data_IF_966226564021
#
_entry.id   IF_966226564021
#
_cell.length_a   1.000
_cell.length_b   1.000
_cell.length_c   1.000
_cell.angle_alpha   90.00
_cell.angle_beta   90.00
_cell.angle_gamma   90.00
#
_symmetry.space_group_name_H-M   'P 1'
#
loop_
_entity.id
_entity.type
_entity.pdbx_description
1 polymer ?
#
# COMPACT_ATOMS: atom_id res chain seq x y z
N UNK A 1 -5.86 0.40 24.05
CA UNK A 1 -6.98 0.14 23.08
C UNK A 1 -6.67 -0.65 22.05
N UNK A 2 -6.84 -2.69 22.46
CA UNK A 2 -6.66 -3.58 21.89
C UNK A 2 -7.49 -3.53 20.39
N UNK A 3 -6.52 -3.37 18.65
CA UNK A 3 -6.91 -2.98 18.11
C UNK A 3 -6.90 -3.81 17.14
N UNK A 4 -7.71 -4.26 16.01
CA UNK A 4 -7.36 -5.28 14.55
C UNK A 4 -7.75 -3.65 13.59
N UNK A 5 -6.55 -4.11 12.67
CA UNK A 5 -7.15 -2.83 11.27
C UNK A 5 -7.47 -3.95 10.25
N UNK A 6 -8.60 -3.68 8.90
CA UNK A 6 -8.82 -4.37 8.39
C UNK A 6 -8.88 -3.19 7.34
N UNK A 7 -8.26 -3.73 6.30
CA UNK A 7 -7.23 -2.93 4.85
C UNK A 7 -7.88 -3.66 3.78
N UNK A 8 -8.55 -2.86 3.05
CA UNK A 8 -9.29 -2.87 1.69
C UNK A 8 -8.11 -2.58 0.70
N UNK A 9 -7.56 -3.48 0.29
CA UNK A 9 -6.41 -3.82 -0.72
C UNK A 9 -6.48 -2.54 -1.99
N UNK A 10 -8.03 -3.11 -2.68
CA UNK A 10 -8.20 -2.05 -3.66
C UNK A 10 -8.71 -0.77 -3.60
N UNK A 11 -9.29 -0.83 -2.35
CA UNK A 11 -9.32 1.17 -1.56
C UNK A 11 -8.01 1.76 -1.41
N UNK A 12 -7.48 0.91 -1.15
CA UNK A 12 -6.30 1.03 -0.55
C UNK A 12 -5.37 2.12 -2.21
N UNK A 13 -5.22 0.80 -2.76
CA UNK A 13 -4.64 0.79 -4.12
C UNK A 13 -4.69 1.73 -4.91
N UNK A 14 -6.02 2.12 -5.39
CA UNK A 14 -6.63 3.15 -6.00
C UNK A 14 -6.92 4.26 -5.66
N UNK A 15 -7.41 4.61 -4.37
CA UNK A 15 -7.44 5.71 -3.27
C UNK A 15 -6.10 6.26 -3.15
N UNK A 16 -5.15 6.42 -2.58
CA UNK A 16 -3.81 6.45 -2.53
C UNK A 16 -2.81 5.98 -2.67
N UNK A 17 -2.38 4.81 -3.61
CA UNK A 17 -1.17 3.99 -3.79
C UNK A 17 -1.05 3.99 -5.55
N UNK A 18 -1.92 4.70 -6.23
CA UNK A 18 -1.82 4.36 -7.65
C UNK A 18 -1.10 5.50 -8.15
N UNK A 19 -0.57 5.36 -9.07
CA UNK A 19 0.45 6.51 -9.71
C UNK A 19 1.50 7.34 -8.57
N UNK A 20 1.84 6.44 -7.28
CA UNK A 20 2.89 7.20 -7.01
C UNK A 20 3.81 5.97 -6.62
N UNK A 21 4.91 6.76 -5.42
CA UNK A 21 6.26 5.72 -5.25
C UNK A 21 5.54 5.09 -4.38
N UNK A 22 5.13 5.42 -3.19
CA UNK A 22 4.76 4.37 -2.05
C UNK A 22 4.11 3.31 -1.61
N UNK A 23 4.10 2.26 -2.60
CA UNK A 23 3.66 1.22 -2.91
C UNK A 23 4.37 0.07 -2.24
N UNK A 24 4.93 0.34 -1.65
CA UNK A 24 6.47 -0.50 -0.79
C UNK A 24 6.21 -0.39 0.37
N UNK A 25 4.77 -0.11 0.64
CA UNK A 25 4.00 0.40 2.48
C UNK A 25 4.20 -0.54 3.32
N UNK A 26 5.09 -0.03 4.57
CA UNK A 26 4.55 -1.44 5.92
C UNK A 26 3.24 -0.41 6.37
N UNK A 27 2.27 -1.41 6.61
CA UNK A 27 1.24 -1.49 7.01
C UNK A 27 0.78 -1.30 8.57
N UNK A 28 1.92 -2.09 8.99
CA UNK A 28 1.99 -1.67 10.09
C UNK A 28 2.20 -0.20 10.74
N UNK A 29 3.34 0.17 10.45
CA UNK A 29 4.14 1.27 10.63
C UNK A 29 3.22 2.75 10.27
N UNK A 30 2.49 2.51 8.98
CA UNK A 30 1.47 3.58 8.52
C UNK A 30 0.21 3.80 10.10
N UNK A 31 -0.32 2.45 10.45
CA UNK A 31 -1.20 2.51 11.26
C UNK A 31 -0.79 2.80 12.55
N UNK A 32 0.63 1.99 13.14
CA UNK A 32 0.61 2.33 14.26
C UNK A 32 1.45 3.75 14.61
N UNK A 33 2.30 4.49 13.92
CA UNK A 33 2.97 5.41 13.97
C UNK A 33 2.20 6.56 13.96
N UNK A 34 0.94 6.60 12.36
CA UNK A 34 0.61 8.04 12.05
C UNK A 34 -1.12 7.77 12.07
N UNK A 35 -1.37 6.92 11.56
CA UNK A 35 -3.12 6.99 11.57
C UNK A 35 -3.76 7.06 13.08
N UNK A 36 -3.22 5.90 13.80
CA UNK A 36 -3.83 5.81 14.55
C UNK A 36 -3.21 7.03 16.13
N UNK A 37 -2.04 7.65 16.01
CA UNK A 37 -1.57 8.52 16.87
C UNK A 37 -2.55 9.54 16.24
N UNK A 38 -3.00 10.02 15.11
CA UNK A 38 -3.30 11.19 14.60
C UNK A 38 -5.22 11.39 15.08
N UNK A 39 -5.76 10.25 16.01
CA UNK A 39 -7.08 10.27 16.61
C UNK A 39 -6.79 10.38 17.54
N UNK A 40 -6.00 9.76 18.70
CA UNK A 40 -6.00 9.52 20.31
C UNK A 40 -4.56 10.11 20.38
N UNK A 41 -4.75 10.85 21.55
CA UNK A 41 -4.36 11.94 22.19
C UNK A 41 -4.12 11.14 23.48
N UNK A 42 -2.69 11.77 24.13
CA UNK A 42 -1.95 11.11 25.51
C UNK A 42 -2.73 9.91 26.52
N UNK A 43 -3.71 9.88 26.47
CA UNK A 43 -4.79 9.29 27.64
C UNK A 43 -4.96 7.88 26.91
N UNK A 44 -4.84 7.51 25.44
CA UNK A 44 -5.21 6.10 24.71
C UNK A 44 -4.08 5.65 24.12
N UNK A 45 -3.63 4.38 24.15
CA UNK A 45 -2.75 3.99 23.24
C UNK A 45 -3.43 2.68 22.78
N UNK A 46 -3.36 2.76 21.62
CA UNK A 46 -3.82 1.73 20.56
C UNK A 46 -2.51 0.73 20.39
N UNK A 47 -2.51 -0.56 20.88
CA UNK A 47 -1.94 -1.54 20.67
C UNK A 47 -2.67 -2.29 19.37
N UNK A 48 -1.97 -2.75 18.71
CA UNK A 48 -2.29 -4.08 17.29
C UNK A 48 -2.16 -5.43 18.82
N UNK A 49 -3.38 -6.46 17.97
CA UNK A 49 -3.77 -7.45 18.86
C UNK A 49 -2.65 -8.45 17.95
N UNK A 50 -2.13 -9.47 18.35
CA UNK A 50 -2.10 -10.35 17.32
C UNK A 50 -2.75 -10.73 16.21
N UNK A 51 -1.89 -10.33 15.08
CA UNK A 51 -2.97 -10.68 13.68
C UNK A 51 -3.79 -9.46 13.62
N UNK A 52 -2.95 -8.45 14.44
CA UNK A 52 -3.53 -6.96 13.99
C UNK A 52 -3.61 -6.45 12.59
N UNK A 53 -3.38 -6.45 11.54
CA UNK A 53 -3.13 -6.23 10.48
C UNK A 53 -3.91 -7.54 9.40
N UNK A 54 -5.08 -7.09 9.18
CA UNK A 54 -5.89 -8.10 8.63
C UNK A 54 -6.21 -7.24 6.89
N UNK A 55 -4.95 -7.35 5.94
CA UNK A 55 -4.81 -7.00 4.25
C UNK A 55 -5.70 -8.25 3.57
N UNK A 56 -6.92 -7.60 2.96
CA UNK A 56 -8.01 -8.08 2.14
C UNK A 56 -7.47 -7.45 0.41
N UNK A 57 -7.31 -8.78 -0.48
CA UNK A 57 -6.74 -8.02 -2.05
C UNK A 57 -7.20 -9.03 -2.92
N UNK A 58 -6.62 -9.07 -3.99
CA UNK A 58 -6.81 -10.09 -5.23
C UNK A 58 -5.44 -10.54 -6.58
N UNK A 59 -4.97 -10.96 -6.43
CA UNK A 59 -3.97 -11.59 -7.06
C UNK A 59 -4.48 -10.76 -8.37
N UNK A 60 -3.03 -10.20 -8.99
CA UNK A 60 -3.33 -9.36 -10.13
C UNK A 60 -3.08 -10.85 -11.24
N UNK A 61 -4.16 -10.68 -12.14
CA UNK A 61 -3.96 -11.39 -13.05
C UNK A 61 -2.92 -11.47 -14.38
N UNK A 62 -2.16 -12.05 -15.00
CA UNK A 62 -0.84 -11.83 -16.25
C UNK A 62 -1.88 -11.05 -17.27
N UNK A 63 -3.44 -12.28 -17.54
CA UNK A 63 -3.67 -11.79 -18.71
C UNK A 63 -4.58 -10.08 -18.64
N UNK A 64 -5.16 -9.66 -17.53
CA UNK A 64 -5.43 -8.43 -17.38
C UNK A 64 -4.28 -7.18 -16.49
N UNK A 65 -2.39 -7.79 -16.09
CA UNK A 65 -1.75 -6.79 -15.88
C UNK A 65 -1.61 -5.82 -16.73
N UNK A 66 -1.36 -4.29 -16.71
CA UNK A 66 -1.24 -3.59 -17.86
C UNK A 66 0.60 -3.06 -17.68
N UNK A 67 1.18 -3.40 -16.71
CA UNK A 67 2.02 -3.51 -16.85
C UNK A 67 3.16 -4.98 -16.90
N UNK A 68 4.25 -4.70 -17.36
CA UNK A 68 4.62 -6.23 -17.48
C UNK A 68 5.40 -7.10 -16.66
N UNK A 69 5.34 -6.38 -14.78
CA UNK A 69 6.25 -6.39 -14.10
C UNK A 69 4.66 -6.83 -13.19
N UNK A 70 3.46 -6.56 -12.94
CA UNK A 70 2.98 -6.26 -12.04
C UNK A 70 2.68 -7.35 -11.06
N UNK A 71 2.63 -8.51 -11.64
CA UNK A 71 1.92 -9.60 -10.76
C UNK A 71 3.29 -9.84 -9.85
N UNK A 72 4.59 -9.68 -10.99
CA UNK A 72 6.10 -10.00 -9.65
C UNK A 72 5.96 -9.26 -8.84
N UNK A 73 5.89 -7.99 -9.00
CA UNK A 73 5.91 -6.77 -8.13
C UNK A 73 4.80 -6.89 -6.96
N UNK A 74 3.70 -7.29 -7.12
CA UNK A 74 2.62 -7.47 -6.16
C UNK A 74 3.49 -8.47 -5.33
N UNK A 75 3.27 -9.71 -5.87
CA UNK A 75 4.03 -11.19 -5.27
C UNK A 75 5.01 -10.51 -4.27
N UNK A 76 6.11 -10.04 -4.76
CA UNK A 76 7.35 -9.40 -4.34
C UNK A 76 6.85 -8.88 -2.73
N UNK A 77 5.92 -7.59 -3.15
CA UNK A 77 4.93 -7.14 -1.78
C UNK A 77 4.49 -7.88 -0.69
N UNK A 78 3.81 -8.36 -1.09
CA UNK A 78 3.05 -9.49 -0.44
C UNK A 78 4.38 -10.37 0.37
N UNK A 79 5.22 -11.14 -0.40
CA UNK A 79 6.14 -11.76 0.58
C UNK A 79 7.00 -11.04 1.61
N UNK A 80 7.32 -9.48 1.00
CA UNK A 80 8.43 -8.65 1.94
C UNK A 80 7.27 -8.33 3.58
N UNK A 81 6.04 -8.23 3.25
CA UNK A 81 4.76 -8.08 3.77
C UNK A 81 4.41 -9.26 5.21
N UNK A 82 4.21 -10.15 4.32
CA UNK A 82 4.50 -11.19 5.03
C UNK A 82 5.73 -12.06 6.38
N UNK A 83 6.73 -11.85 5.63
CA UNK A 83 7.91 -11.96 6.51
C UNK A 83 8.47 -10.74 7.72
N UNK A 84 8.16 -9.13 6.96
CA UNK A 84 8.06 -8.21 8.11
C UNK A 84 7.67 -8.11 8.83
N UNK A 85 6.10 -8.93 8.84
CA UNK A 85 5.08 -8.57 9.84
C UNK A 85 4.94 -9.79 10.71
N UNK A 86 5.43 -11.09 10.08
CA UNK A 86 5.09 -12.75 10.36
C UNK A 86 3.34 -12.85 10.92
N UNK A 87 3.31 -13.32 12.87
CA UNK A 87 2.30 -12.93 12.82
C UNK A 87 1.38 -12.05 13.19
N UNK A 88 1.93 -10.82 13.25
CA UNK A 88 1.20 -9.97 12.73
C UNK A 88 0.09 -9.60 12.29
N UNK A 89 0.35 -9.87 10.39
CA UNK A 89 -0.52 -10.29 9.22
C UNK A 89 -1.31 -11.24 8.87
N UNK A 90 -2.38 -11.09 8.47
CA UNK A 90 -3.33 -11.96 8.12
C UNK A 90 -3.34 -11.56 6.55
N UNK A 91 -2.89 -12.09 5.91
CA UNK A 91 -3.07 -11.67 4.55
C UNK A 91 -4.31 -12.43 3.40
N UNK A 92 -5.53 -11.94 3.42
CA UNK A 92 -6.32 -12.60 2.65
C UNK A 92 -6.56 -12.35 1.12
N UNK A 93 -6.30 -13.61 0.28
CA UNK A 93 -6.16 -13.33 -1.08
C UNK A 93 -7.47 -13.81 -2.14
N UNK A 94 -8.61 -12.69 -2.52
CA UNK A 94 -9.32 -13.34 -3.03
C UNK A 94 -8.65 -13.48 -4.76
N UNK A 95 -9.55 -13.46 -5.72
CA UNK A 95 -9.12 -13.42 -7.33
C UNK A 95 -10.19 -12.47 -8.14
N UNK A 96 -9.40 -12.59 -9.32
CA UNK A 96 -10.49 -12.09 -10.20
C UNK A 96 -11.25 -12.97 -11.48
N UNK A 97 -12.24 -12.19 -11.75
CA UNK A 97 -13.17 -12.43 -12.59
C UNK A 97 -13.00 -11.92 -13.90
N UNK A 98 -12.72 -12.73 -15.09
CA UNK A 98 -12.33 -11.92 -16.55
C UNK A 98 -13.08 -12.71 -17.30
N UNK A 99 -14.48 -11.83 -17.59
CA UNK A 99 -15.02 -11.95 -18.55
C UNK A 99 -15.89 -11.40 -19.52
N UNK A 100 -15.69 -11.70 -20.65
CA UNK A 100 -16.28 -11.58 -21.32
C UNK A 100 -17.84 -10.87 -21.63
N UNK A 101 -18.45 -9.95 -21.66
CA UNK A 101 -19.56 -9.41 -21.35
C UNK A 101 -20.14 -8.32 -21.97
N UNK A 102 -21.67 -8.10 -22.48
CA UNK A 102 -22.23 -7.03 -22.97
C UNK A 102 -22.54 -6.30 -21.97
N UNK A 103 -22.24 -4.81 -22.43
CA UNK A 103 -22.21 -3.64 -21.73
C UNK A 103 -23.09 -2.41 -22.69
N UNK A 104 -24.33 -2.14 -21.90
CA UNK A 104 -24.68 -0.65 -22.52
C UNK A 104 -23.30 0.47 -22.60
N UNK A 105 -23.47 1.03 -24.41
CA UNK A 105 -22.72 2.13 -24.78
C UNK A 105 -22.93 2.99 -24.11
N UNK A 106 -22.34 3.77 -24.09
CA UNK A 106 -22.66 5.34 -23.49
C UNK A 106 -22.76 6.77 -24.54
N UNK A 107 -24.56 6.67 -25.12
CA UNK A 107 -24.59 7.42 -26.21
C UNK A 107 -25.69 8.52 -25.89
N UNK A 108 -25.05 9.89 -25.77
CA UNK A 108 -25.34 11.22 -25.61
C UNK A 108 -26.08 11.10 -24.24
N UNK A 109 -27.73 11.53 -23.85
CA UNK A 109 -28.05 11.59 -22.73
C UNK A 109 -29.10 10.58 -22.69
N UNK A 110 -28.88 9.33 -23.46
CA UNK A 110 -29.97 8.43 -23.82
C UNK A 110 -29.71 7.70 -22.24
N UNK A 111 -30.64 6.69 -21.51
CA UNK A 111 -30.74 5.82 -20.19
C UNK A 111 -30.05 4.82 -20.95
N UNK A 112 -29.38 3.95 -20.06
CA UNK A 112 -28.40 2.82 -20.34
C UNK A 112 -28.98 1.82 -21.36
N UNK A 113 -30.55 1.41 -20.95
CA UNK A 113 -31.29 0.38 -21.33
C UNK A 113 -32.31 1.08 -22.85
N UNK A 114 -31.85 2.30 -23.48
CA UNK A 114 -31.82 3.26 -24.70
C UNK A 114 -30.94 2.88 -26.09
N UNK A 115 -29.73 2.35 -24.65
CA UNK A 115 -28.52 2.33 -25.58
C UNK A 115 -28.33 0.98 -26.62
N UNK A 116 -26.93 1.01 -27.73
CA UNK A 116 -26.54 -0.56 -27.87
C UNK A 116 -25.29 -1.11 -26.68
N UNK A 117 -25.62 -2.32 -27.20
CA UNK A 117 -24.58 -3.19 -26.52
C UNK A 117 -23.37 -3.22 -27.30
N UNK A 118 -22.13 -3.58 -26.09
CA UNK A 118 -20.78 -3.40 -26.93
C UNK A 118 -20.42 -4.68 -26.35
N UNK A 119 -19.81 -5.54 -26.45
CA UNK A 119 -18.81 -6.77 -25.75
C UNK A 119 -17.38 -6.28 -25.71
N UNK A 120 -17.23 -6.19 -24.42
CA UNK A 120 -16.23 -6.16 -23.50
C UNK A 120 -15.77 -6.88 -22.35
N UNK A 121 -14.44 -6.71 -22.02
CA UNK A 121 -13.79 -7.36 -21.12
C UNK A 121 -14.17 -6.58 -19.41
N UNK A 122 -14.97 -7.34 -19.08
CA UNK A 122 -15.33 -7.21 -17.54
C UNK A 122 -14.30 -7.84 -16.46
N UNK A 123 -13.11 -6.79 -15.65
CA UNK A 123 -12.40 -7.41 -14.89
C UNK A 123 -13.23 -7.24 -13.44
N UNK A 124 -13.05 -8.22 -12.22
CA UNK A 124 -13.80 -7.88 -11.13
C UNK A 124 -13.04 -8.30 -10.29
N UNK A 125 -12.91 -8.01 -9.21
CA UNK A 125 -12.09 -8.58 -8.03
C UNK A 125 -13.56 -9.46 -7.07
N UNK A 126 -12.79 -10.41 -6.76
CA UNK A 126 -14.30 -10.96 -5.46
C UNK A 126 -13.42 -11.57 -4.47
N UNK A 127 -14.62 -11.70 -3.68
CA UNK A 127 -14.44 -12.27 -2.09
C UNK A 127 -13.59 -11.09 -1.47
N UNK A 128 -12.76 -9.89 -1.30
CA UNK A 128 -11.80 -9.11 -0.85
C UNK A 128 -12.82 -8.41 0.47
N UNK A 129 -14.14 -8.34 -0.22
CA UNK A 129 -15.43 -7.06 0.69
C UNK A 129 -15.92 -8.52 1.78
N UNK A 130 -16.60 -9.37 1.02
CA UNK A 130 -17.16 -10.57 1.49
C UNK A 130 -16.18 -11.01 3.23
N UNK A 131 -14.54 -11.12 2.51
CA UNK A 131 -13.52 -11.74 3.82
C UNK A 131 -13.99 -10.69 4.54
N UNK A 132 -13.38 -9.34 4.00
CA UNK A 132 -13.18 -8.42 5.01
C UNK A 132 -14.12 -8.14 6.13
N UNK A 133 -15.64 -8.11 5.49
CA UNK A 133 -16.74 -7.88 6.34
C UNK A 133 -17.14 -9.32 7.03
N UNK A 134 -16.74 -10.39 6.82
CA UNK A 134 -16.71 -11.55 7.44
C UNK A 134 -15.92 -11.70 8.52
N UNK A 135 -14.71 -11.35 8.43
CA UNK A 135 -13.35 -11.25 9.32
C UNK A 135 -13.44 -10.41 10.39
N UNK A 136 -14.09 -9.22 10.15
CA UNK A 136 -14.10 -8.17 11.06
C UNK A 136 -16.04 -8.22 11.71
N UNK A 137 -16.85 -8.72 11.09
CA UNK A 137 -17.79 -9.86 12.39
C UNK A 137 -16.98 -10.70 13.46
N UNK A 138 -16.39 -11.80 12.87
CA UNK A 138 -16.12 -12.96 13.22
C UNK A 138 -15.04 -12.22 14.61
N UNK A 139 -14.29 -11.56 14.15
CA UNK A 139 -13.18 -10.99 15.72
C UNK A 139 -13.97 -10.40 16.70
N UNK A 140 -15.55 -9.74 16.18
CA UNK A 140 -15.96 -9.05 16.79
C UNK A 140 -17.03 -10.05 18.26
N UNK A 141 -17.09 -11.01 17.70
CA UNK A 141 -17.90 -12.30 18.04
C UNK A 141 -17.09 -13.26 19.40
N UNK A 142 -15.94 -13.65 18.84
CA UNK A 142 -14.95 -14.26 19.19
C UNK A 142 -13.90 -13.74 20.18
N UNK A 143 -13.50 -12.60 19.69
CA UNK A 143 -12.44 -11.89 20.36
C UNK A 143 -12.86 -10.93 21.95
N UNK A 144 -12.51 -11.44 22.71
CA UNK A 144 -13.20 -10.77 24.15
C UNK A 144 -12.38 -9.69 24.37
N UNK A 145 -10.95 -9.56 24.33
CA UNK A 145 -10.34 -8.14 24.58
C UNK A 145 -10.44 -7.28 23.62
N UNK A 146 -11.10 -7.11 22.03
CA UNK A 146 -11.09 -6.55 21.38
C UNK A 146 -12.24 -5.45 21.43
N UNK A 147 -11.23 -3.98 21.17
CA UNK A 147 -11.83 -2.70 21.76
C UNK A 147 -12.38 -1.75 20.76
N UNK A 148 -11.21 -2.05 19.46
CA UNK A 148 -11.17 -1.36 18.54
C UNK A 148 -11.34 -2.16 17.18
N UNK A 149 -12.16 -1.84 16.12
CA UNK A 149 -12.00 -2.37 15.14
C UNK A 149 -11.51 -1.22 13.71
N UNK A 150 -11.08 -0.81 13.13
CA UNK A 150 -10.68 -0.07 12.34
C UNK A 150 -10.92 -0.42 10.60
N UNK A 151 -11.92 0.19 10.41
CA UNK A 151 -11.60 -0.21 8.59
C UNK A 151 -11.36 0.99 7.91
N UNK A 152 -10.47 0.23 6.43
CA UNK A 152 -9.40 0.92 5.53
C UNK A 152 -10.09 0.70 4.60
N UNK A 153 -11.44 1.54 3.91
CA UNK A 153 -11.73 1.42 2.72
C UNK A 153 -13.31 2.65 2.75
N UNK A 154 -13.61 2.91 1.81
CA UNK A 154 -14.52 4.16 1.15
C UNK A 154 -15.65 3.57 0.44
N UNK A 155 -15.80 2.21 0.22
CA UNK A 155 -16.27 1.15 -0.09
C UNK A 155 -17.91 1.28 0.78
N UNK A 156 -18.82 1.19 0.18
CA UNK A 156 -20.55 1.59 1.15
C UNK A 156 -20.75 0.57 1.35
N UNK A 157 -20.42 -1.00 0.95
CA UNK A 157 -20.58 -2.18 1.15
C UNK A 157 -20.21 -2.95 2.46
N UNK A 158 -19.46 -2.05 2.48
CA UNK A 158 -18.70 -2.71 4.23
C UNK A 158 -19.90 -2.13 5.47
N UNK A 159 -20.42 -1.03 5.17
CA UNK A 159 -21.48 -0.18 5.94
C UNK A 159 -22.56 -1.58 6.65
N UNK A 160 -22.85 -2.51 5.84
CA UNK A 160 -23.65 -3.84 6.86
C UNK A 160 -22.81 -4.26 7.56
N UNK A 161 -21.26 -4.51 7.74
CA UNK A 161 -20.63 -5.19 8.68
C UNK A 161 -20.62 -4.15 9.87
N UNK A 162 -20.35 -2.94 9.40
CA UNK A 162 -20.34 -1.69 10.70
C UNK A 162 -21.66 -2.26 11.33
N UNK A 163 -22.64 -1.81 10.62
CA UNK A 163 -24.47 -1.74 11.83
C UNK A 163 -23.80 -3.23 12.60
N UNK A 164 -23.55 -4.27 11.88
CA UNK A 164 -23.50 -5.63 12.96
C UNK A 164 -22.94 -5.69 14.23
N UNK A 165 -21.48 -5.07 13.79
CA UNK A 165 -20.91 -4.65 14.78
C UNK A 165 -21.00 -3.68 16.03
N UNK A 166 -21.92 -2.81 15.65
CA UNK A 166 -22.61 -1.85 16.51
C UNK A 166 -23.84 -2.49 17.18
N UNK A 167 -24.55 -3.14 16.64
CA UNK A 167 -25.55 -4.14 17.23
C UNK A 167 -25.10 -4.89 18.16
N UNK A 168 -23.84 -5.83 17.64
CA UNK A 168 -23.45 -6.68 18.67
C UNK A 168 -23.03 -5.93 19.80
N UNK A 169 -22.33 -4.67 20.05
CA UNK A 169 -22.09 -3.84 21.31
C UNK A 169 -23.36 -4.75 22.53
N UNK A 170 -24.34 -4.72 22.20
CA UNK A 170 -25.07 -4.98 23.52
C UNK A 170 -24.94 -6.14 24.13
N UNK A 171 -24.59 -6.94 23.29
CA UNK A 171 -24.71 -8.45 23.70
C UNK A 171 -23.18 -8.57 24.32
N UNK A 172 -22.19 -7.73 23.47
CA UNK A 172 -20.63 -7.96 24.57
C UNK A 172 -20.60 -7.30 25.78
N UNK A 173 -21.39 -6.05 25.80
CA UNK A 173 -21.81 -5.88 27.49
C UNK A 173 -22.41 -6.87 27.67
N UNK A 174 -23.47 -7.78 27.75
CA UNK A 174 -23.96 -8.16 28.53
C UNK A 174 -23.38 -9.34 29.03
N UNK A 175 -22.54 -9.72 28.25
CA UNK A 175 -21.11 -10.89 28.72
C UNK A 175 -19.97 -10.16 29.33
N UNK A 176 -20.05 -9.12 29.86
CA UNK A 176 -19.40 -8.03 30.43
C UNK A 176 -17.86 -7.94 29.71
N UNK A 177 -18.32 -7.60 28.53
CA UNK A 177 -16.95 -7.22 27.39
C UNK A 177 -16.75 -6.03 27.53
N UNK A 178 -15.66 -5.52 26.94
CA UNK A 178 -15.92 -3.91 26.21
C UNK A 178 -16.79 -4.10 25.06
N UNK A 179 -16.93 -3.17 25.11
CA UNK A 179 -17.83 -2.30 23.67
C UNK A 179 -16.45 -1.90 22.55
N UNK A 180 -16.76 -2.51 21.01
CA UNK A 180 -16.04 -2.23 20.07
C UNK A 180 -16.06 -1.10 19.63
N UNK A 181 -14.97 0.38 19.68
CA UNK A 181 -15.18 1.30 19.27
C UNK A 181 -14.56 1.13 17.53
N UNK A 182 -15.29 1.38 16.11
CA UNK A 182 -15.69 0.97 15.30
C UNK A 182 -14.60 2.72 14.41
N UNK A 183 -13.24 2.70 13.85
CA UNK A 183 -13.02 3.25 13.02
C UNK A 183 -12.95 3.88 11.76
N UNK A 184 -12.45 4.26 11.01
CA UNK A 184 -12.87 4.28 9.77
C UNK A 184 -11.94 5.24 8.98
N UNK A 185 -11.39 4.51 8.25
CA UNK A 185 -10.02 5.37 7.15
C UNK A 185 -10.27 5.32 5.81
N UNK A 186 -10.52 6.33 5.50
CA UNK A 186 -11.12 6.11 4.13
C UNK A 186 -9.63 6.73 3.12
N UNK A 187 -9.04 5.74 2.28
CA UNK A 187 -8.01 5.81 1.77
C UNK A 187 -7.54 6.69 0.51
N UNK A 188 -7.71 8.08 0.73
CA UNK A 188 -8.04 8.71 -0.67
C UNK A 188 -6.44 9.72 -0.28
N UNK A 189 -5.86 10.37 -1.53
CA UNK A 189 -5.38 11.69 -0.94
C UNK A 189 -5.62 12.94 -0.68
N UNK A 190 -4.98 13.13 0.20
CA UNK A 190 -5.25 14.93 0.56
C UNK A 190 -5.96 15.74 -0.66
N UNK A 191 -6.71 16.82 -0.24
CA UNK A 191 -7.36 17.33 -1.46
C UNK A 191 -6.42 18.70 -2.02
N UNK A 192 -4.77 18.92 -1.23
CA UNK A 192 -3.91 19.35 -1.73
C UNK A 192 -3.38 19.84 -3.00
N UNK A 193 -3.77 18.13 -3.68
CA UNK A 193 -3.15 18.35 -5.27
C UNK A 193 -4.98 18.34 -5.72
N UNK A 194 -4.58 19.49 -7.44
CA UNK A 194 -5.84 20.08 -8.52
C UNK A 194 -5.94 18.68 -8.46
N UNK A 195 -5.93 17.64 -8.30
CA UNK A 195 -6.98 16.46 -9.36
C UNK A 195 -7.99 16.11 -8.82
N UNK A 196 -8.99 16.84 -9.61
CA UNK A 196 -10.40 16.79 -9.97
C UNK A 196 -11.46 15.03 -9.66
N UNK A 197 -10.07 14.52 -9.05
CA UNK A 197 -10.32 12.81 -8.77
C UNK A 197 -10.43 12.53 -7.47
N UNK A 198 -10.52 13.85 -6.67
CA UNK A 198 -10.07 13.43 -5.06
C UNK A 198 -11.16 13.05 -4.83
N UNK A 199 -11.41 11.41 -4.39
CA UNK A 199 -12.79 10.66 -3.92
C UNK A 199 -13.35 11.36 -2.93
N UNK A 200 -14.72 11.76 -2.95
CA UNK A 200 -14.69 11.98 -1.49
C UNK A 200 -15.48 11.39 -0.52
N UNK A 201 -15.26 11.18 0.52
CA UNK A 201 -15.63 10.73 1.52
C UNK A 201 -17.11 10.46 2.08
N UNK A 202 -17.19 9.03 2.01
CA UNK A 202 -18.57 8.50 2.15
C UNK A 202 -19.31 8.73 3.61
N UNK A 203 -20.61 9.91 3.51
CA UNK A 203 -20.89 10.27 4.26
C UNK A 203 -21.72 9.17 5.26
N UNK A 204 -22.39 8.20 4.46
CA UNK A 204 -23.00 7.18 5.32
C UNK A 204 -22.17 6.25 6.13
N UNK A 205 -21.13 5.65 5.46
CA UNK A 205 -20.02 5.01 6.51
C UNK A 205 -18.93 6.43 7.64
N UNK A 206 -18.99 7.20 7.41
CA UNK A 206 -18.39 8.32 8.74
C UNK A 206 -19.58 8.82 9.76
N UNK A 207 -20.75 8.05 9.47
CA UNK A 207 -21.95 8.20 10.27
C UNK A 207 -21.99 6.89 11.17
N UNK A 208 -21.47 5.77 10.53
CA UNK A 208 -21.51 5.00 11.19
C UNK A 208 -20.14 4.21 12.07
N UNK A 209 -19.14 5.28 11.71
CA UNK A 209 -17.79 4.91 12.57
C UNK A 209 -18.04 6.16 13.94
N UNK A 210 -16.98 5.73 14.98
CA UNK A 210 -17.13 6.90 16.32
C UNK A 210 -16.07 7.72 16.15
N UNK A 211 -15.29 7.15 15.09
CA UNK A 211 -14.14 8.70 14.16
C UNK A 211 -13.69 8.10 13.11
N UNK A 212 -13.88 9.17 12.04
CA UNK A 212 -13.43 8.65 10.68
C UNK A 212 -12.15 9.55 10.31
N UNK A 213 -10.83 8.65 9.67
CA UNK A 213 -9.71 9.76 9.06
C UNK A 213 -10.08 9.92 7.30
N UNK A 214 -9.79 10.97 7.18
CA UNK A 214 -10.60 11.03 6.02
C UNK A 214 -9.52 11.41 4.90
N UNK A 215 -7.91 11.29 4.96
CA UNK A 215 -6.89 10.83 4.31
C UNK A 215 -6.44 10.06 4.34
N UNK A 216 -5.73 9.25 4.13
CA UNK A 216 -4.15 9.30 4.24
C UNK A 216 -2.99 10.00 3.35
N UNK A 217 -2.33 11.06 4.47
CA UNK A 217 -1.32 11.86 3.89
C UNK A 217 -0.27 11.25 3.15
N UNK A 218 0.72 11.86 2.09
CA UNK A 218 1.97 11.66 1.62
C UNK A 218 2.91 11.76 2.70
N UNK A 219 2.90 12.69 3.75
CA UNK A 219 3.81 12.51 4.79
C UNK A 219 3.88 10.86 5.43
N UNK A 220 2.92 10.61 5.96
CA UNK A 220 2.24 9.27 6.59
C UNK A 220 2.61 8.10 5.35
N UNK A 221 2.55 8.11 4.28
CA UNK A 221 2.64 7.46 3.60
C UNK A 221 4.42 7.11 2.97
N UNK A 222 4.86 8.07 3.16
CA UNK A 222 6.60 8.34 2.75
C UNK A 222 7.40 7.74 3.69
N UNK A 223 6.55 8.08 4.94
CA UNK A 223 7.10 7.54 6.48
C UNK A 223 7.37 5.81 6.62
N UNK A 224 5.98 5.39 6.15
CA UNK A 224 5.69 4.28 6.38
C UNK A 224 6.25 3.53 5.46
N UNK A 225 7.44 3.71 4.82
CA UNK A 225 8.09 2.87 3.63
C UNK A 225 8.75 0.96 4.15
N UNK A 226 8.47 0.30 4.12
CA UNK A 226 9.34 -0.76 3.90
C UNK A 226 10.74 -0.88 3.63
N UNK A 227 12.35 -0.91 4.51
CA UNK A 227 13.20 -1.20 3.94
C UNK A 227 13.23 -1.23 2.68
N UNK A 228 14.49 -1.11 1.73
CA UNK A 228 14.71 -1.38 0.41
C UNK A 228 14.32 -2.74 0.66
N UNK A 229 15.34 -3.47 1.44
CA UNK A 229 15.78 -4.68 1.62
C UNK A 229 15.00 -5.52 2.66
N UNK A 230 13.94 -6.35 2.54
CA UNK A 230 13.46 -6.89 3.48
C UNK A 230 14.05 -8.50 3.35
N UNK A 231 14.53 -9.10 4.54
CA UNK A 231 15.01 -10.41 4.41
C UNK A 231 13.70 -11.60 4.06
N UNK A 232 13.87 -12.02 3.28
CA UNK A 232 13.03 -13.18 2.99
C UNK A 232 13.37 -14.69 2.75
N UNK A 233 14.10 -15.06 3.92
CA UNK A 233 14.61 -16.61 3.92
C UNK A 233 16.15 -16.74 3.15
N UNK A 234 16.38 -17.08 1.87
CA UNK A 234 17.52 -17.38 1.06
C UNK A 234 17.74 -16.41 0.14
N UNK A 235 17.03 -15.49 -0.17
CA UNK A 235 16.73 -14.60 -1.00
C UNK A 235 15.82 -12.99 -0.54
N UNK A 236 16.53 -12.02 -0.31
CA UNK A 236 15.48 -10.84 0.54
C UNK A 236 14.86 -10.37 -1.14
N UNK A 237 13.37 -9.65 -0.60
CA UNK A 237 12.71 -9.24 -0.77
C UNK A 237 13.21 -8.11 -1.07
N UNK A 238 13.45 -7.10 -2.65
CA UNK A 238 13.89 -5.93 -3.03
C UNK A 238 12.38 -5.07 -3.54
N UNK A 239 12.28 -3.96 -3.13
CA UNK A 239 11.58 -2.94 -3.89
C UNK A 239 11.82 -3.27 -5.10
N UNK A 240 10.70 -3.54 -6.20
CA UNK A 240 10.74 -2.77 -7.49
C UNK A 240 11.36 -1.64 -8.02
N UNK A 241 12.16 -1.47 -8.99
CA UNK A 241 12.52 -0.22 -9.29
C UNK A 241 11.11 1.26 -10.22
N UNK A 242 10.12 0.29 -10.18
CA UNK A 242 9.05 0.85 -11.19
C UNK A 242 8.49 1.24 -10.19
N UNK A 243 8.66 1.31 -8.18
CA UNK A 243 7.86 1.63 -7.28
C UNK A 243 8.68 2.86 -6.17
N UNK A 244 9.91 3.32 -6.62
CA UNK A 244 11.15 4.41 -6.63
C UNK A 244 10.78 5.71 -6.93
N UNK A 245 10.79 6.94 -6.19
CA UNK A 245 10.74 7.64 -6.64
C UNK A 245 11.65 8.12 -8.12
N UNK A 246 11.47 9.07 -9.41
CA UNK A 246 12.08 9.16 -10.44
C UNK A 246 12.82 7.58 -11.43
N UNK A 247 11.60 6.65 -10.55
CA UNK A 247 12.04 5.36 -11.46
C UNK A 247 12.41 5.10 -12.85
N UNK A 248 12.38 6.00 -13.47
CA UNK A 248 12.88 5.92 -15.06
C UNK A 248 14.58 6.24 -14.88
N UNK A 249 14.75 7.26 -14.29
CA UNK A 249 16.56 7.49 -13.93
C UNK A 249 16.99 6.42 -13.37
N UNK A 250 15.81 5.80 -12.33
CA UNK A 250 16.71 4.72 -10.98
C UNK A 250 16.92 3.58 -12.00
N UNK A 251 15.84 3.20 -13.13
CA UNK A 251 16.45 2.48 -14.34
C UNK A 251 17.20 2.54 -14.98
N UNK A 252 18.13 3.29 -15.51
CA UNK A 252 19.11 4.43 -15.87
C UNK A 252 20.36 3.94 -14.94
N UNK A 253 20.35 4.05 -13.99
CA UNK A 253 21.76 3.72 -12.76
C UNK A 253 21.69 2.57 -12.80
N UNK A 254 20.91 1.78 -12.37
CA UNK A 254 20.93 0.04 -12.60
C UNK A 254 21.63 -0.39 -13.83
N UNK A 255 20.78 0.09 -14.94
CA UNK A 255 21.37 -0.29 -16.17
C UNK A 255 22.81 -0.01 -16.40
N UNK A 256 23.72 1.31 -15.95
CA UNK A 256 24.95 1.58 -15.82
C UNK A 256 25.49 0.81 -15.08
N UNK A 257 24.96 0.24 -13.82
CA UNK A 257 25.71 -0.15 -12.91
C UNK A 257 26.04 -1.72 -13.49
N UNK A 258 24.72 -1.83 -14.14
CA UNK A 258 24.70 -3.61 -14.59
C UNK A 258 26.08 -3.94 -15.32
N UNK A 259 26.56 -2.39 -16.09
CA UNK A 259 28.12 -3.33 -17.03
C UNK A 259 29.17 -3.94 -15.93
N UNK A 260 29.31 -3.88 -15.17
CA UNK A 260 30.25 -4.40 -14.63
C UNK A 260 29.86 -4.82 -13.17
N UNK A 261 29.14 -4.92 -12.43
CA UNK A 261 28.14 -5.53 -11.42
C UNK A 261 26.71 -6.53 -11.59
N UNK A 262 26.43 -7.71 -10.87
CA UNK A 262 25.73 -8.61 -10.69
C UNK A 262 24.85 -7.08 -10.13
N UNK A 263 23.57 -7.63 -10.20
CA UNK A 263 22.30 -6.99 -9.21
C UNK A 263 22.48 -7.12 -8.33
N UNK A 264 23.34 -7.74 -6.70
CA UNK A 264 23.03 -7.79 -5.38
C UNK A 264 24.29 -6.62 -5.50
N UNK A 265 25.35 -6.47 -6.38
CA UNK A 265 26.44 -5.97 -6.03
C UNK A 265 25.97 -4.47 -6.97
N UNK A 266 25.48 -3.60 -7.62
CA UNK A 266 24.70 -2.91 -7.69
C UNK A 266 24.03 -2.38 -6.91
N UNK A 267 22.85 -3.25 -5.75
CA UNK A 267 22.65 -2.75 -4.56
C UNK A 267 23.41 -2.32 -3.43
N UNK A 268 24.43 -3.62 -2.99
CA UNK A 268 25.37 -2.41 -2.19
C UNK A 268 25.87 -1.30 -2.36
N UNK A 269 26.28 -1.04 -3.94
CA UNK A 269 27.20 -0.11 -4.49
C UNK A 269 26.11 1.46 -3.71
N UNK A 270 24.98 1.17 -3.87
CA UNK A 270 23.85 1.55 -3.74
C UNK A 270 23.98 2.05 -1.98
N UNK A 271 23.56 1.28 -1.64
CA UNK A 271 23.51 1.01 0.51
C UNK A 271 25.16 1.86 0.77
N UNK A 272 25.85 2.07 0.06
CA UNK A 272 27.16 2.35 0.92
C UNK A 272 27.53 4.08 0.23
N UNK A 273 28.01 4.71 1.13
CA UNK A 273 28.17 6.57 0.98
C UNK A 273 29.23 6.19 -0.09
N UNK A 274 29.60 7.24 -1.03
CA UNK A 274 30.69 8.03 -1.63
C UNK A 274 31.66 8.69 -1.15
N UNK A 275 32.94 8.54 -2.57
CA UNK A 275 34.24 9.14 -1.60
C UNK A 275 33.94 10.83 -2.21
N UNK A 276 34.09 11.51 -2.05
CA UNK A 276 34.18 13.13 -2.31
C UNK A 276 35.02 12.90 -3.72
N UNK A 277 34.37 13.52 -4.89
CA UNK A 277 35.07 13.49 -6.53
C UNK A 277 34.51 15.26 -6.75
N UNK A 278 35.68 15.62 -7.20
CA UNK A 278 35.31 16.93 -7.63
C UNK A 278 34.63 17.23 -9.15
N UNK A 279 33.57 18.22 -8.67
CA UNK A 279 32.43 17.99 -9.80
C UNK A 279 31.19 17.24 -9.79
N UNK A 280 31.13 15.96 -9.29
CA UNK A 280 29.82 15.58 -8.33
C UNK A 280 29.06 15.91 -7.28
N UNK A 281 27.77 15.49 -6.91
CA UNK A 281 27.28 15.50 -5.85
C UNK A 281 27.86 14.62 -4.51
N UNK A 282 28.02 15.43 -3.47
CA UNK A 282 28.22 14.91 -2.54
C UNK A 282 27.64 13.83 -1.54
N UNK A 283 28.35 12.23 -1.88
CA UNK A 283 27.53 11.59 -1.36
C UNK A 283 28.42 10.75 0.27
N UNK A 284 29.35 11.32 0.68
CA UNK A 284 29.69 11.32 1.83
C UNK A 284 29.56 11.16 3.10
N UNK A 285 28.40 11.44 3.20
CA UNK A 285 27.34 11.75 4.23
C UNK A 285 25.83 11.36 3.94
N UNK A 286 25.66 11.30 2.63
CA UNK A 286 24.66 10.16 2.22
C UNK A 286 24.33 9.63 1.38
N UNK A 287 23.66 7.82 1.24
CA UNK A 287 23.98 7.03 -0.04
C UNK A 287 22.84 7.52 -1.16
N UNK A 288 23.76 7.11 -1.81
CA UNK A 288 22.91 6.95 -2.95
C UNK A 288 21.55 6.41 -3.16
N UNK A 289 21.16 5.22 -2.02
CA UNK A 289 19.67 5.20 -1.74
C UNK A 289 18.64 6.52 -1.47
N UNK A 290 19.11 6.98 -0.22
CA UNK A 290 18.81 7.91 0.38
C UNK A 290 18.81 9.44 -0.55
N UNK A 291 19.79 9.61 -1.62
CA UNK A 291 19.48 10.32 -2.96
C UNK A 291 18.49 10.39 -3.53
N UNK A 292 18.39 9.17 -3.94
CA UNK A 292 17.20 8.88 -5.02
C UNK A 292 15.57 9.27 -4.87
N UNK A 293 15.29 9.76 -3.64
CA UNK A 293 14.13 10.36 -3.26
C UNK A 293 13.84 11.93 -3.93
N UNK A 294 15.00 12.68 -4.56
CA UNK A 294 14.71 13.68 -5.30
C UNK A 294 15.37 13.81 -6.39
N UNK A 295 14.63 14.53 -7.53
CA UNK A 295 14.92 14.58 -8.93
C UNK A 295 16.51 14.92 -8.98
N UNK A 296 17.13 15.64 -8.10
CA UNK A 296 18.57 15.97 -8.34
C UNK A 296 19.36 15.40 -7.81
N UNK A 297 18.91 14.56 -6.44
CA UNK A 297 19.85 13.02 -5.94
C UNK A 297 19.52 11.96 -6.74
N UNK A 298 18.88 12.03 -7.64
CA UNK A 298 18.98 10.53 -8.58
C UNK A 298 19.56 11.04 -9.87
N UNK A 299 19.42 12.40 -10.43
CA UNK A 299 20.38 12.58 -11.15
C UNK A 299 21.67 12.71 -10.98
N UNK A 300 22.53 13.24 -9.74
CA UNK A 300 23.83 13.31 -9.19
C UNK A 300 24.22 11.49 -9.23
N UNK A 301 23.18 10.63 -8.69
CA UNK A 301 23.61 9.30 -8.62
C UNK A 301 23.87 8.90 -10.08
N UNK A 302 23.11 9.07 -10.65
CA UNK A 302 23.43 8.66 -12.21
C UNK A 302 24.80 9.27 -12.94
N UNK A 303 24.84 10.37 -12.43
CA UNK A 303 26.25 11.06 -13.25
C UNK A 303 27.55 10.18 -12.05
N UNK A 304 27.08 9.80 -10.39
CA UNK A 304 28.16 9.34 -9.88
C UNK A 304 28.27 7.91 -10.77
N UNK A 305 27.22 6.79 -11.25
CA UNK A 305 27.53 5.88 -11.43
C UNK A 305 28.07 5.66 -12.76
N UNK A 306 27.81 6.88 -13.48
CA UNK A 306 28.43 6.70 -15.38
C UNK A 306 30.22 7.08 -14.72
N UNK A 307 30.70 8.01 -13.62
CA UNK A 307 31.67 8.12 -13.12
C UNK A 307 32.64 7.27 -12.80
N UNK A 308 31.96 6.36 -12.16
CA UNK A 308 32.40 4.92 -11.20
C UNK A 308 32.66 3.94 -12.42
N UNK A 309 31.31 3.59 -13.44
CA UNK A 309 31.74 3.00 -14.53
C UNK A 309 32.66 3.12 -15.35
N UNK A 310 33.02 4.30 -15.78
CA UNK A 310 34.17 4.99 -16.31
C UNK A 310 35.67 4.69 -16.32
N UNK A 311 35.60 4.87 -15.29
CA UNK A 311 36.51 4.51 -14.27
C UNK A 311 37.10 2.76 -13.73
N UNK A 312 36.09 1.80 -13.61
CA UNK A 312 36.31 0.76 -13.33
C UNK A 312 36.36 -0.09 -14.58
N UNK A 313 35.97 0.64 -15.68
CA UNK A 313 36.42 -0.10 -17.13
C UNK A 313 37.62 0.46 -17.65
N UNK A 314 38.19 1.58 -17.16
CA UNK A 314 39.74 2.18 -17.45
C UNK A 314 40.94 1.22 -16.13
N UNK A 315 40.55 0.39 -15.36
CA UNK A 315 41.34 0.01 -14.78
C UNK A 315 42.11 -1.36 -15.55
N UNK A 316 43.35 -1.63 -16.00
CA UNK A 316 43.94 -3.22 -16.21
C UNK A 316 43.25 -4.89 -15.63
N UNK A 317 42.90 -5.29 -16.74
CA UNK A 317 42.43 -6.90 -15.95
C UNK A 317 43.37 -7.01 -15.22
#
# INVERSE_FOLDING_TARGET
MKTRVYIDGYNLYYGCLKNTPYKWLDLKALFVNHVLPSVYHENSHPQLLPQGVKFFTAKIVEKAALGTNSTKDQQTYHNALKKHLGDGLCLYEGYYAINKVHAFQVQGNNLPRDCDRVEIWKLEEKQSDVNLATEALFDSVVEQELEQIVYVSNDTDIAASMIKVREYNSVRLSKGWNSIRIGLVIPTKSSESNDDEARRANKTLSDLADWTVKCITRDWLEKSQLPHKVPNGRRPALIPISWHPESEIFKLIMLELGKVHKLSESWQWLEQTKPYVDGLMDLTSTTPLEALCTSDGAVGVYEHAKAYISWKLSLPE
#
